data_IF_571856870155
#
_entry.id   IF_571856870155
#
_cell.length_a   1.000
_cell.length_b   1.000
_cell.length_c   1.000
_cell.angle_alpha   90.00
_cell.angle_beta   90.00
_cell.angle_gamma   90.00
#
_symmetry.space_group_name_H-M   'P 1'
#
loop_
_entity.id
_entity.type
_entity.pdbx_description
1 polymer ?
#
# COMPACT_ATOMS: atom_id res chain seq x y z
N UNK A 1 -11.10 30.55 9.41
CA UNK A 1 -9.98 30.90 9.00
C UNK A 1 -10.15 29.35 8.19
N UNK A 2 -10.14 28.78 6.92
CA UNK A 2 -10.56 27.96 6.39
C UNK A 2 -8.67 27.16 6.25
N UNK A 3 -8.34 26.52 6.85
CA UNK A 3 -7.09 25.90 6.74
C UNK A 3 -7.31 24.35 5.77
N UNK A 4 -6.80 24.91 4.64
CA UNK A 4 -7.21 23.42 3.74
C UNK A 4 -6.06 22.75 4.56
N UNK A 5 -6.77 21.67 4.82
CA UNK A 5 -5.76 20.54 5.60
C UNK A 5 -5.39 20.30 4.04
N UNK A 6 -3.85 20.37 3.86
CA UNK A 6 -3.04 19.50 2.61
C UNK A 6 -2.95 18.10 3.17
N UNK A 7 -3.95 17.08 2.89
CA UNK A 7 -3.85 15.77 3.05
C UNK A 7 -2.89 15.14 2.40
N UNK A 8 -2.22 14.47 3.25
CA UNK A 8 -0.74 13.56 3.05
C UNK A 8 -1.17 12.74 1.26
N UNK A 9 -0.30 12.69 0.76
CA UNK A 9 -0.34 12.21 -0.42
C UNK A 9 -0.83 10.53 -0.56
N UNK A 10 -0.46 10.34 0.50
CA UNK A 10 -0.66 8.71 0.66
C UNK A 10 -2.20 8.73 0.75
N UNK A 11 -2.83 9.55 1.82
CA UNK A 11 -4.50 9.32 1.62
C UNK A 11 -5.15 9.65 0.53
N UNK A 12 -4.31 10.88 -0.15
CA UNK A 12 -5.03 10.92 -1.30
C UNK A 12 -5.59 9.79 -2.62
N UNK A 13 -4.19 8.81 -2.35
CA UNK A 13 -4.08 7.59 -3.32
C UNK A 13 -5.02 6.47 -3.10
N UNK A 14 -5.21 6.29 -1.10
CA UNK A 14 -5.72 5.12 -0.13
C UNK A 14 -7.08 5.74 -0.78
N UNK A 15 -7.43 6.92 -0.90
CA UNK A 15 -9.09 7.34 -0.88
C UNK A 15 -9.36 6.63 -2.72
N UNK A 16 -8.50 7.01 -3.54
CA UNK A 16 -8.74 7.25 -4.50
C UNK A 16 -9.15 4.88 -5.00
N UNK A 17 -8.05 4.46 -4.38
CA UNK A 17 -8.22 3.23 -4.21
C UNK A 17 -9.84 2.57 -3.77
N UNK A 18 -9.53 3.31 -2.40
CA UNK A 18 -11.45 2.76 -1.89
C UNK A 18 -12.71 3.02 -2.84
N UNK A 19 -12.53 4.39 -3.22
CA UNK A 19 -13.06 5.04 -4.06
C UNK A 19 -13.49 3.89 -5.68
N UNK A 20 -12.34 3.32 -6.01
CA UNK A 20 -12.82 2.41 -7.33
C UNK A 20 -12.86 1.43 -6.62
N UNK A 21 -12.88 0.73 -5.41
CA UNK A 21 -13.27 -0.83 -4.99
C UNK A 21 -15.07 -0.30 -4.93
N UNK A 22 -15.19 0.88 -4.65
CA UNK A 22 -16.93 1.27 -3.71
C UNK A 22 -17.38 1.03 -5.59
N UNK A 23 -17.18 2.13 -6.34
CA UNK A 23 -17.80 2.15 -7.67
C UNK A 23 -17.86 1.01 -8.31
N UNK A 24 -17.08 -0.53 -8.27
CA UNK A 24 -16.55 -1.18 -8.82
C UNK A 24 -17.34 -2.33 -7.93
N UNK A 25 -17.75 -2.35 -6.52
CA UNK A 25 -18.12 -3.19 -6.03
C UNK A 25 -17.80 -4.45 -5.64
N UNK A 26 -16.28 -3.92 -4.99
CA UNK A 26 -14.94 -5.25 -5.31
C UNK A 26 -14.83 -5.09 -3.57
N UNK A 27 -14.48 -5.92 -2.91
CA UNK A 27 -14.55 -6.03 -1.47
C UNK A 27 -13.18 -5.87 -0.86
N UNK A 28 -12.15 -6.30 -2.21
CA UNK A 28 -10.64 -5.41 -1.78
C UNK A 28 -9.75 -5.55 -3.47
N UNK A 29 -8.51 -4.89 -3.37
CA UNK A 29 -7.20 -5.34 -4.22
C UNK A 29 -6.13 -5.61 -3.58
N UNK A 30 -5.70 -6.94 -4.32
CA UNK A 30 -4.08 -6.97 -3.97
C UNK A 30 -2.80 -6.17 -5.04
N UNK A 31 -1.75 -5.47 -4.40
CA UNK A 31 -1.02 -4.67 -5.26
C UNK A 31 0.36 -5.87 -4.76
N UNK A 32 0.83 -5.89 -6.12
CA UNK A 32 1.85 -7.20 -5.36
C UNK A 32 3.37 -6.22 -6.68
N UNK A 33 3.16 -5.73 -7.90
CA UNK A 33 3.97 -4.87 -8.48
C UNK A 33 4.92 -3.65 -7.83
N UNK A 34 5.95 -4.34 -8.12
CA UNK A 34 6.76 -2.85 -7.32
C UNK A 34 6.52 -1.48 -7.27
N UNK A 35 6.25 -1.18 -8.97
CA UNK A 35 5.81 0.40 -9.30
C UNK A 35 4.32 0.58 -8.65
N UNK A 36 3.65 -0.26 -8.48
CA UNK A 36 2.19 -0.28 -7.95
C UNK A 36 2.19 0.05 -6.12
N UNK A 37 3.19 -0.81 -5.78
CA UNK A 37 3.24 -0.70 -4.21
C UNK A 37 4.24 0.74 -3.98
N UNK A 38 5.26 0.95 -4.71
CA UNK A 38 5.99 1.83 -4.35
C UNK A 38 4.95 3.35 -4.29
N UNK A 39 4.30 3.18 -4.96
CA UNK A 39 3.34 4.41 -5.92
C UNK A 39 2.33 4.67 -4.10
N UNK A 40 1.72 3.38 -4.01
CA UNK A 40 0.79 3.24 -3.27
C UNK A 40 1.00 3.29 -1.71
N UNK A 41 2.58 2.84 -1.26
CA UNK A 41 3.48 3.35 0.02
C UNK A 41 3.74 4.78 0.30
N UNK A 42 3.93 5.44 -0.95
CA UNK A 42 4.68 6.59 -0.52
C UNK A 42 6.58 6.82 -1.28
N UNK A 43 6.51 5.76 -1.73
CA UNK A 43 8.19 5.41 -1.87
C UNK A 43 8.59 4.08 -1.69
N UNK A 44 7.51 3.03 -1.16
CA UNK A 44 8.51 2.00 0.13
C UNK A 44 8.88 0.83 -0.84
N UNK A 45 9.73 0.11 -1.15
CA UNK A 45 10.23 -0.43 -1.51
C UNK A 45 10.26 -2.13 -1.38
N UNK A 46 9.63 -2.86 -2.58
CA UNK A 46 9.06 -4.15 -2.55
C UNK A 46 9.86 -5.52 -3.10
N UNK A 47 10.81 -4.86 -3.48
CA UNK A 47 11.84 -5.67 -4.04
C UNK A 47 12.91 -6.50 -3.26
N UNK A 48 13.05 -7.55 -3.56
CA UNK A 48 14.13 -8.56 -3.64
C UNK A 48 15.30 -8.29 -4.69
N UNK A 49 14.63 -8.88 -5.66
CA UNK A 49 15.38 -9.29 -7.37
C UNK A 49 15.04 -8.30 -7.66
N UNK A 50 15.91 -7.80 -8.83
CA UNK A 50 15.54 -6.73 -9.85
C UNK A 50 15.52 -7.16 -11.16
N UNK A 51 15.19 -8.46 -11.16
CA UNK A 51 14.93 -9.45 -12.60
C UNK A 51 13.24 -10.05 -12.36
N UNK A 52 12.31 -8.89 -11.84
CA UNK A 52 10.90 -9.32 -11.61
C UNK A 52 10.22 -7.86 -11.44
N UNK A 53 8.78 -7.71 -12.03
CA UNK A 53 8.50 -6.59 -12.20
C UNK A 53 7.62 -7.12 -10.61
N UNK A 54 7.13 -8.05 -10.02
CA UNK A 54 6.68 -8.06 -9.19
C UNK A 54 7.09 -7.98 -7.28
N UNK A 55 7.00 -7.85 -6.30
CA UNK A 55 7.18 -7.56 -5.22
C UNK A 55 7.49 -8.72 -4.21
N UNK A 56 7.88 -9.06 -3.19
CA UNK A 56 8.16 -9.80 -2.89
C UNK A 56 7.16 -10.00 -0.93
N UNK A 57 6.31 -8.80 -0.77
CA UNK A 57 5.19 -8.77 -0.30
C UNK A 57 3.92 -8.40 -1.17
N UNK A 58 2.98 -8.51 -0.44
CA UNK A 58 1.69 -7.80 -1.32
C UNK A 58 0.80 -7.24 -0.13
N UNK A 59 0.26 -6.14 -0.69
CA UNK A 59 -1.03 -5.55 -0.16
C UNK A 59 -2.30 -5.61 -0.41
N UNK A 60 -2.73 -6.09 0.67
CA UNK A 60 -4.52 -6.57 0.34
C UNK A 60 -5.10 -5.16 0.77
N UNK A 61 -5.99 -4.43 0.25
CA UNK A 61 -6.79 -3.20 0.21
C UNK A 61 -8.04 -3.73 0.51
N UNK A 62 -8.76 -3.33 1.39
CA UNK A 62 -10.44 -3.07 1.91
C UNK A 62 -10.86 -1.92 1.90
N UNK A 63 -11.77 -1.95 2.09
CA UNK A 63 -12.84 -0.40 2.60
C UNK A 63 -12.07 -0.17 4.20
N UNK A 64 -12.36 -1.18 4.65
CA UNK A 64 -11.90 -0.70 6.48
C UNK A 64 -10.08 -0.86 6.52
N UNK A 65 -9.45 -1.57 6.14
CA UNK A 65 -7.99 -2.00 6.48
C UNK A 65 -6.82 -2.34 5.21
N UNK A 66 -5.77 -2.07 5.64
CA UNK A 66 -4.90 -2.82 4.63
C UNK A 66 -3.97 -3.45 5.11
N UNK A 67 -3.51 -4.55 4.52
CA UNK A 67 -2.68 -5.63 5.40
C UNK A 67 -1.51 -6.08 4.32
N UNK A 68 -0.58 -5.98 5.10
CA UNK A 68 1.01 -6.88 4.43
C UNK A 68 0.83 -8.62 4.53
N UNK A 69 0.51 -8.92 3.08
CA UNK A 69 0.64 -10.67 2.94
C UNK A 69 2.33 -10.86 2.60
N UNK A 70 2.68 -11.17 3.43
CA UNK A 70 4.42 -11.53 3.14
C UNK A 70 4.65 -12.92 4.23
N UNK A 71 5.91 -13.74 3.88
CA UNK A 71 6.10 -14.66 5.02
C UNK A 71 6.98 -13.92 5.79
N UNK A 72 7.26 -14.68 6.75
CA UNK A 72 8.10 -14.16 7.98
C UNK A 72 9.26 -13.09 8.51
N UNK A 73 10.15 -13.62 7.24
CA UNK A 73 11.05 -12.76 7.18
C UNK A 73 10.54 -11.11 6.67
N UNK A 74 9.79 -11.22 5.33
CA UNK A 74 9.64 -10.22 4.72
C UNK A 74 8.90 -8.89 5.43
N UNK A 75 7.70 -10.07 6.56
CA UNK A 75 6.60 -9.43 7.04
C UNK A 75 7.60 -8.09 8.01
N UNK A 76 8.59 -8.55 8.88
CA UNK A 76 8.96 -7.99 9.60
C UNK A 76 9.60 -6.46 9.18
N UNK A 77 10.90 -7.34 8.15
CA UNK A 77 11.18 -6.07 7.36
C UNK A 77 10.40 -4.97 6.61
N UNK A 78 9.51 -5.19 6.42
CA UNK A 78 8.32 -4.27 5.59
C UNK A 78 8.02 -3.18 6.62
N UNK A 79 7.36 -4.08 7.60
CA UNK A 79 6.61 -3.11 8.58
C UNK A 79 7.89 -2.33 9.26
N UNK A 80 8.82 -2.42 9.54
CA UNK A 80 10.43 -1.44 10.11
C UNK A 80 11.12 -0.73 9.16
N UNK A 81 11.11 -1.10 7.75
CA UNK A 81 11.65 -0.46 6.90
C UNK A 81 11.11 0.13 5.97
N UNK A 82 9.54 0.36 5.76
CA UNK A 82 9.17 0.53 4.11
C UNK A 82 7.59 1.21 5.02
N UNK A 83 7.02 0.31 6.15
CA UNK A 83 5.73 0.95 6.48
C UNK A 83 5.56 1.23 7.82
N UNK A 84 6.40 1.62 8.56
CA UNK A 84 6.48 2.03 9.62
C UNK A 84 5.50 3.34 9.32
N UNK A 85 4.64 3.84 10.74
CA UNK A 85 3.85 4.43 11.01
C UNK A 85 2.64 4.54 9.69
N UNK A 86 2.99 4.11 8.68
CA UNK A 86 1.62 4.00 7.42
C UNK A 86 0.04 3.10 7.98
N UNK A 87 0.42 2.76 9.20
CA UNK A 87 -1.02 2.02 9.58
C UNK A 87 -1.43 0.61 8.91
N UNK A 88 -0.07 -0.16 7.77
CA UNK A 88 -0.72 -1.15 7.21
C UNK A 88 -0.43 -2.02 8.22
N UNK A 89 -1.52 -3.24 8.45
CA UNK A 89 -1.33 -4.42 9.42
C UNK A 89 -0.50 -5.39 8.93
#
# INVERSE_FOLDING_TARGET
MEVIMILNEIEIKWTRVRNFLSEKKFDGIIINRISNFAWFTGGGRNYVALNTEFGASSLLVTDKKIYLLSNNIESERMLREELANTGVE
#
